data_IF_654199252284
#
_entry.id   IF_654199252284
#
_cell.length_a   1.000
_cell.length_b   1.000
_cell.length_c   1.000
_cell.angle_alpha   90.00
_cell.angle_beta   90.00
_cell.angle_gamma   90.00
#
_symmetry.space_group_name_H-M   'P 1'
#
loop_
_entity.id
_entity.type
_entity.pdbx_description
1 polymer ?
#
# COMPACT_ATOMS: atom_id res chain seq x y z
N UNK A 1 14.01 -8.45 -23.33
CA UNK A 1 13.04 -8.52 -22.03
C UNK A 1 12.89 -7.07 -21.63
N UNK A 2 11.20 -6.85 -21.60
CA UNK A 2 11.07 -5.58 -20.74
C UNK A 2 10.19 -6.03 -19.71
N UNK A 3 10.29 -5.61 -18.74
CA UNK A 3 9.74 -6.06 -17.63
C UNK A 3 9.73 -5.01 -16.02
N UNK A 4 9.06 -4.73 -15.88
CA UNK A 4 9.49 -3.22 -14.49
C UNK A 4 8.87 -4.00 -13.34
N UNK A 5 9.32 -4.02 -12.17
CA UNK A 5 9.03 -4.04 -10.58
C UNK A 5 8.83 -3.15 -9.87
N UNK A 6 7.74 -2.18 -9.59
CA UNK A 6 8.17 -0.86 -8.53
C UNK A 6 7.03 -1.21 -6.91
N UNK A 7 7.20 -1.09 -5.93
CA UNK A 7 6.64 -0.38 -5.08
C UNK A 7 6.59 0.85 -4.51
N UNK A 8 5.48 1.27 -4.24
CA UNK A 8 4.97 2.51 -3.85
C UNK A 8 3.80 2.31 -3.70
N UNK A 9 3.30 4.25 -3.12
CA UNK A 9 2.12 4.37 -2.63
C UNK A 9 1.13 4.83 -3.94
N UNK A 10 0.07 4.46 -3.95
CA UNK A 10 -1.01 5.67 -4.84
C UNK A 10 -0.64 7.42 -4.53
N UNK A 11 -0.76 8.06 -5.18
CA UNK A 11 -0.98 9.32 -5.21
C UNK A 11 -1.81 9.88 -5.24
N UNK A 12 -2.92 9.17 -5.78
CA UNK A 12 -4.19 9.87 -5.90
C UNK A 12 -5.19 8.62 -6.27
N UNK A 13 -6.71 8.84 -6.22
CA UNK A 13 -7.42 7.81 -6.21
C UNK A 13 -7.28 7.09 -7.75
N UNK A 14 -6.99 5.56 -8.02
CA UNK A 14 -6.97 5.23 -9.45
C UNK A 14 -8.43 5.88 -10.50
N UNK A 15 -8.26 6.18 -11.74
CA UNK A 15 -9.16 6.90 -12.85
C UNK A 15 -9.68 5.63 -13.78
N UNK A 16 -10.78 5.34 -13.34
CA UNK A 16 -11.13 4.06 -14.09
C UNK A 16 -12.51 4.49 -15.38
N UNK A 17 -11.83 4.20 -16.43
CA UNK A 17 -12.81 4.83 -17.77
C UNK A 17 -12.81 3.10 -18.60
N UNK A 18 -13.77 3.30 -19.90
CA UNK A 18 -14.47 2.50 -20.38
C UNK A 18 -13.68 2.98 -21.83
N UNK A 19 -13.03 1.92 -22.91
CA UNK A 19 -13.12 1.95 -24.12
C UNK A 19 -14.20 2.03 -24.95
N UNK A 20 -14.60 2.23 -25.97
CA UNK A 20 -15.10 2.26 -26.90
C UNK A 20 -16.11 0.94 -27.03
N UNK A 21 -15.03 -0.14 -27.07
CA UNK A 21 -15.39 -1.54 -26.94
C UNK A 21 -15.37 -1.67 -25.68
N UNK A 22 -15.96 -1.46 -24.54
CA UNK A 22 -16.49 -2.09 -23.58
C UNK A 22 -15.01 -2.40 -22.66
N UNK A 23 -13.52 -2.27 -22.73
CA UNK A 23 -12.65 -2.55 -21.95
C UNK A 23 -12.75 -1.43 -21.16
N UNK A 24 -12.43 -2.26 -19.54
CA UNK A 24 -11.87 -1.01 -18.45
C UNK A 24 -10.54 -0.84 -18.72
N UNK A 25 -10.16 0.56 -18.13
CA UNK A 25 -8.86 0.91 -18.17
C UNK A 25 -8.94 1.66 -17.10
N UNK A 26 -8.03 1.21 -15.91
CA UNK A 26 -7.25 2.31 -14.93
C UNK A 26 -6.15 2.88 -15.03
N UNK A 27 -5.65 4.20 -14.34
CA UNK A 27 -5.00 4.96 -14.52
C UNK A 27 -4.02 5.45 -13.20
N UNK A 28 -3.75 5.93 -13.27
CA UNK A 28 -3.11 6.05 -11.30
C UNK A 28 -1.54 6.61 -11.44
N UNK A 29 -1.07 7.48 -10.87
CA UNK A 29 -0.04 7.62 -10.17
C UNK A 29 1.03 7.18 -9.24
N UNK A 30 1.89 6.51 -8.96
CA UNK A 30 2.24 5.79 -8.25
C UNK A 30 3.62 6.78 -7.76
N UNK A 31 4.00 6.40 -6.09
CA UNK A 31 4.68 7.56 -5.30
C UNK A 31 6.11 6.39 -5.49
N UNK A 32 7.17 6.32 -6.18
CA UNK A 32 8.26 5.34 -5.96
C UNK A 32 9.47 6.45 -4.59
N UNK A 33 9.71 5.95 -3.71
CA UNK A 33 10.63 6.94 -2.87
C UNK A 33 11.89 6.30 -3.67
N UNK A 34 12.73 7.53 -3.57
CA UNK A 34 14.21 7.02 -4.19
C UNK A 34 14.78 6.50 -3.03
N UNK A 35 16.02 5.34 -3.14
CA UNK A 35 16.53 5.03 -2.24
C UNK A 35 18.05 5.82 -1.86
N UNK A 36 18.26 6.32 -2.15
CA UNK A 36 19.36 7.44 -2.99
C UNK A 36 19.30 9.05 -3.24
N UNK A 37 18.60 9.38 -2.17
CA UNK A 37 18.56 11.15 -1.97
C UNK A 37 18.85 11.16 -0.86
N UNK A 38 20.21 12.15 -0.60
CA UNK A 38 20.46 12.75 0.60
C UNK A 38 18.80 14.14 0.20
N UNK A 39 17.82 13.70 1.42
CA UNK A 39 17.44 15.53 1.59
C UNK A 39 18.09 16.26 1.70
N UNK A 40 18.46 17.24 1.34
CA UNK A 40 19.33 18.30 1.96
C UNK A 40 17.96 19.41 1.51
N UNK A 41 18.45 19.56 3.29
CA UNK A 41 17.55 20.78 4.14
C UNK A 41 16.26 20.62 3.98
N UNK A 42 15.98 19.48 4.84
CA UNK A 42 14.49 19.30 5.51
C UNK A 42 13.55 18.86 4.44
N UNK A 43 13.83 19.12 2.96
CA UNK A 43 13.01 18.99 1.80
C UNK A 43 12.10 17.35 2.63
N UNK A 44 10.98 16.78 2.11
CA UNK A 44 10.34 15.87 2.03
C UNK A 44 11.07 14.53 0.93
N UNK A 45 11.49 13.31 1.16
CA UNK A 45 11.80 12.58 0.82
C UNK A 45 11.32 12.73 -0.72
N UNK A 46 12.38 13.08 -1.76
CA UNK A 46 12.21 13.42 -2.75
C UNK A 46 11.08 11.58 -3.49
N UNK A 47 9.85 11.52 -3.86
CA UNK A 47 9.31 10.67 -4.73
C UNK A 47 9.69 10.66 -6.33
N UNK A 48 9.30 9.77 -7.11
CA UNK A 48 9.34 9.72 -8.55
C UNK A 48 7.84 8.89 -8.48
N UNK A 49 7.24 10.00 -9.51
CA UNK A 49 6.05 9.74 -10.13
C UNK A 49 5.86 9.33 -11.28
N UNK A 50 5.37 7.88 -11.25
CA UNK A 50 5.02 6.73 -12.48
C UNK A 50 3.77 6.68 -13.00
N UNK A 51 3.38 6.57 -14.32
CA UNK A 51 2.05 6.41 -14.65
C UNK A 51 1.67 5.15 -14.90
N UNK A 52 0.76 4.63 -13.86
CA UNK A 52 0.54 3.34 -14.47
C UNK A 52 -0.24 3.05 -14.78
N UNK A 53 -0.88 1.87 -16.13
CA UNK A 53 -1.84 1.73 -16.66
C UNK A 53 -2.22 0.22 -16.20
N UNK A 54 -3.76 0.01 -15.85
CA UNK A 54 -3.91 -1.55 -16.02
C UNK A 54 -5.29 -1.35 -16.76
N UNK A 55 -5.95 -2.87 -17.57
CA UNK A 55 -6.29 -2.63 -18.04
C UNK A 55 -7.42 -4.32 -17.73
N UNK A 56 -8.97 -4.22 -18.18
CA UNK A 56 -9.62 -5.38 -17.91
C UNK A 56 -9.92 -6.08 -16.39
N UNK A 57 -9.66 -6.86 -16.36
CA UNK A 57 -9.99 -7.61 -14.61
C UNK A 57 -8.92 -6.48 -13.57
N UNK A 58 -7.85 -6.42 -14.16
CA UNK A 58 -6.51 -5.79 -13.28
C UNK A 58 -7.15 -4.22 -13.20
N UNK A 59 -7.70 -3.27 -14.15
CA UNK A 59 -8.72 -2.11 -13.89
C UNK A 59 -9.39 -1.97 -13.23
N UNK A 60 -10.26 -2.75 -12.63
CA UNK A 60 -11.60 -3.50 -12.02
C UNK A 60 -11.15 -3.38 -10.76
N UNK A 61 -10.03 -4.80 -10.30
CA UNK A 61 -9.49 -4.38 -9.06
C UNK A 61 -8.73 -3.30 -8.54
N UNK A 62 -8.38 -2.47 -9.60
CA UNK A 62 -8.15 -0.90 -9.31
C UNK A 62 -9.03 -0.21 -9.08
N UNK A 63 -10.00 0.21 -9.37
CA UNK A 63 -10.97 0.87 -9.20
C UNK A 63 -11.96 0.30 -7.81
N UNK A 64 -12.22 -0.65 -7.82
CA UNK A 64 -12.43 -1.48 -6.21
C UNK A 64 -11.74 -1.73 -4.87
N UNK A 65 -10.40 -1.54 -5.49
CA UNK A 65 -9.71 -2.36 -4.03
C UNK A 65 -8.59 -0.93 -3.46
N UNK A 66 -8.45 -0.22 -4.94
CA UNK A 66 -7.46 0.50 -4.40
C UNK A 66 -7.80 2.27 -4.80
N UNK A 67 -6.93 2.73 -3.10
CA UNK A 67 -7.61 4.39 -2.65
C UNK A 67 -5.94 5.15 -3.09
N UNK A 68 -5.99 6.21 -2.74
CA UNK A 68 -5.20 6.83 -2.54
C UNK A 68 -4.41 6.97 -1.37
N UNK A 69 -2.93 6.20 -1.24
CA UNK A 69 -2.13 5.69 -0.26
C UNK A 69 -1.67 4.50 0.10
N UNK A 70 -2.79 3.95 -0.59
CA UNK A 70 -2.42 2.62 -0.50
C UNK A 70 -1.06 1.87 -1.51
N UNK A 71 -0.12 1.03 -0.51
CA UNK A 71 0.89 0.63 -1.13
C UNK A 71 0.85 -0.40 -1.63
N UNK A 72 1.58 -0.46 -2.85
CA UNK A 72 1.23 -1.99 -4.14
C UNK A 72 2.66 -1.89 -4.22
N UNK A 73 2.68 -3.73 -4.54
CA UNK A 73 3.63 -3.66 -5.88
C UNK A 73 3.12 -4.01 -7.31
N UNK A 74 3.86 -3.58 -8.36
CA UNK A 74 3.25 -3.37 -9.63
C UNK A 74 4.24 -4.22 -10.56
N UNK A 75 3.95 -5.37 -10.41
CA UNK A 75 4.17 -5.90 -11.59
C UNK A 75 4.21 -5.37 -13.29
N UNK A 76 4.82 -4.86 -14.27
CA UNK A 76 4.53 -5.03 -15.60
C UNK A 76 5.85 -4.68 -16.74
N UNK A 77 5.30 -3.92 -17.79
CA UNK A 77 6.05 -3.48 -19.24
C UNK A 77 6.38 -2.19 -19.01
N UNK A 78 7.28 -1.42 -19.15
CA UNK A 78 7.44 0.08 -19.94
C UNK A 78 7.33 -0.26 -21.26
N UNK A 79 6.09 1.09 -21.26
CA UNK A 79 5.51 1.29 -22.55
C UNK A 79 5.34 2.60 -23.15
N UNK A 80 6.09 3.00 -24.36
CA UNK A 80 6.22 4.50 -25.03
C UNK A 80 5.18 4.23 -25.71
N UNK A 81 4.63 5.53 -25.77
CA UNK A 81 3.05 5.87 -26.69
C UNK A 81 3.30 7.20 -27.45
N UNK A 82 3.32 7.76 -28.53
CA UNK A 82 3.11 9.29 -28.80
C UNK A 82 1.93 9.54 -29.29
N UNK A 83 1.52 10.95 -29.14
CA UNK A 83 0.20 11.47 -29.07
C UNK A 83 0.02 13.17 -29.82
N UNK A 84 -0.59 13.13 -30.76
CA UNK A 84 -0.83 14.79 -30.82
C UNK A 84 -1.47 15.47 -29.78
N UNK A 85 -0.85 17.20 -29.59
CA UNK A 85 -1.60 17.59 -28.58
C UNK A 85 -2.27 18.58 -29.27
N UNK A 86 -3.07 19.22 -28.56
CA UNK A 86 -4.23 20.14 -29.27
C UNK A 86 -3.09 21.71 -30.01
N UNK A 87 -1.97 21.56 -29.57
CA UNK A 87 -0.95 22.67 -30.25
C UNK A 87 -0.27 22.40 -31.53
N UNK A 88 -0.54 20.95 -31.96
CA UNK A 88 -0.24 20.03 -33.08
C UNK A 88 1.48 19.32 -33.37
N UNK A 89 2.15 19.52 -31.67
CA UNK A 89 3.17 19.11 -31.37
C UNK A 89 3.09 17.77 -30.91
N UNK A 90 3.75 17.02 -31.84
CA UNK A 90 4.06 15.48 -30.79
C UNK A 90 4.40 15.03 -29.61
N UNK A 91 3.93 14.73 -29.03
CA UNK A 91 4.41 14.18 -27.71
C UNK A 91 4.64 12.47 -27.12
N UNK A 92 5.08 12.40 -26.23
CA UNK A 92 5.55 11.08 -25.80
C UNK A 92 5.43 10.69 -24.33
N UNK A 93 4.97 10.09 -24.26
CA UNK A 93 4.42 9.53 -22.65
C UNK A 93 4.83 7.95 -22.26
N UNK A 94 5.44 7.80 -21.53
CA UNK A 94 6.04 6.83 -20.84
C UNK A 94 5.77 6.20 -19.76
N UNK A 95 5.06 4.96 -20.01
CA UNK A 95 4.10 4.43 -18.55
C UNK A 95 4.45 3.23 -18.87
N UNK A 96 3.97 2.70 -17.43
CA UNK A 96 3.85 1.43 -17.24
C UNK A 96 3.00 0.63 -17.22
N UNK A 97 2.60 -0.39 -18.12
CA UNK A 97 1.32 -1.41 -18.41
C UNK A 97 1.24 -2.55 -17.42
N UNK A 98 0.39 -2.33 -16.23
CA UNK A 98 0.18 -4.03 -15.11
C UNK A 98 -0.07 -5.23 -15.87
N UNK A 99 0.88 -5.79 -15.49
CA UNK A 99 0.39 -7.46 -15.63
C UNK A 99 0.15 -7.78 -14.15
N UNK A 100 0.52 -7.50 -13.28
CA UNK A 100 -0.27 -7.71 -11.82
C UNK A 100 -0.02 -6.87 -10.53
N UNK A 101 -1.11 -6.37 -9.83
CA UNK A 101 -0.95 -5.56 -9.11
C UNK A 101 -0.76 -6.29 -7.36
N UNK A 102 -0.41 -6.21 -6.90
CA UNK A 102 0.11 -6.86 -5.31
C UNK A 102 -0.28 -5.40 -3.80
N UNK A 103 -1.04 -5.98 -2.92
CA UNK A 103 -0.68 -5.52 -1.59
C UNK A 103 0.39 -5.43 -1.22
N UNK A 104 1.17 -4.10 -0.87
CA UNK A 104 2.75 -4.34 -0.17
C UNK A 104 3.10 -4.31 0.68
N UNK A 105 2.00 -3.67 1.59
CA UNK A 105 1.79 -3.10 3.23
C UNK A 105 0.35 -3.74 3.40
N UNK A 106 0.34 -3.16 5.22
CA UNK A 106 -0.72 -3.30 5.73
C UNK A 106 -2.18 -3.15 4.57
N UNK A 107 -3.26 -4.16 4.28
CA UNK A 107 -4.30 -3.16 4.06
C UNK A 107 -4.65 -2.34 4.88
N UNK A 108 -4.78 -1.26 4.06
CA UNK A 108 -5.38 0.22 4.69
C UNK A 108 -6.75 -0.90 5.39
N UNK A 109 -7.14 -0.86 6.64
CA UNK A 109 -8.42 -0.90 7.16
C UNK A 109 -9.56 0.25 6.72
N UNK A 110 -10.50 -0.42 5.60
CA UNK A 110 -11.27 0.63 5.51
C UNK A 110 -11.90 0.87 6.69
N UNK A 111 -12.62 2.01 6.91
CA UNK A 111 -13.61 2.09 8.15
C UNK A 111 -14.76 1.20 8.25
N UNK A 112 -14.78 0.01 8.85
CA UNK A 112 -15.90 -0.53 8.38
C UNK A 112 -15.88 -1.86 8.82
N UNK A 113 -15.21 -2.06 9.67
CA UNK A 113 -15.71 -3.17 10.49
C UNK A 113 -15.81 -2.71 11.85
N UNK A 114 -16.45 -2.42 12.65
CA UNK A 114 -16.15 -1.91 14.60
C UNK A 114 -15.94 -3.91 14.72
N UNK A 115 -14.77 -3.85 15.31
CA UNK A 115 -13.93 -4.84 15.78
C UNK A 115 -15.32 -5.18 17.03
N UNK A 116 -16.17 -5.94 17.22
CA UNK A 116 -17.33 -5.85 18.16
C UNK A 116 -15.86 -5.86 19.74
N UNK A 117 -15.58 -5.39 20.43
CA UNK A 117 -14.84 -5.71 21.30
C UNK A 117 -15.45 -7.17 22.23
N UNK A 118 -14.81 -8.03 21.74
CA UNK A 118 -15.23 -9.51 22.50
C UNK A 118 -14.92 -9.25 23.87
N UNK A 119 -16.25 -8.42 24.84
CA UNK A 119 -16.54 -8.61 26.24
C UNK A 119 -16.01 -9.94 26.66
N UNK A 120 -14.79 -10.34 26.76
CA UNK A 120 -14.67 -11.84 27.55
C UNK A 120 -15.32 -11.22 28.85
N UNK A 121 -16.41 -11.24 29.34
CA UNK A 121 -16.56 -11.36 30.93
C UNK A 121 -16.34 -12.68 31.53
N UNK A 122 -14.79 -12.41 31.69
CA UNK A 122 -14.10 -13.34 32.75
C UNK A 122 -14.64 -13.10 33.84
N UNK A 123 -15.44 -14.76 34.19
CA UNK A 123 -16.15 -14.73 35.33
C UNK A 123 -15.21 -13.93 36.64
N UNK A 124 -15.38 -13.46 37.43
CA UNK A 124 -14.98 -12.94 38.52
C UNK A 124 -14.88 -14.48 39.74
N UNK A 125 -13.89 -15.28 39.77
CA UNK A 125 -13.46 -16.16 40.68
C UNK A 125 -12.75 -15.37 41.35
N UNK A 126 -13.35 -14.61 42.45
CA UNK A 126 -12.78 -14.82 43.90
C UNK A 126 -12.45 -15.71 44.39
N UNK A 127 -11.03 -15.96 44.48
CA UNK A 127 -10.30 -17.08 45.33
C UNK A 127 -10.51 -16.86 46.69
N UNK A 128 -11.09 -17.57 47.88
CA UNK A 128 -11.18 -17.66 49.38
C UNK A 128 -9.86 -16.83 49.85
N UNK A 129 -9.75 -15.66 50.78
CA UNK A 129 -8.86 -15.51 51.25
C UNK A 129 -8.06 -16.62 52.54
N UNK A 130 -6.91 -17.22 51.63
CA UNK A 130 -6.21 -18.05 52.59
C UNK A 130 -5.47 -17.33 52.65
N UNK A 131 -5.00 -17.75 54.10
CA UNK A 131 -3.36 -16.92 54.63
C UNK A 131 -2.64 -17.80 53.85
N UNK A 132 -1.60 -16.92 52.67
CA UNK A 132 -0.35 -17.67 52.50
C UNK A 132 0.42 -17.54 53.51
N UNK A 133 0.88 -18.20 53.90
CA UNK A 133 2.55 -18.30 54.56
C UNK A 133 3.41 -17.55 53.69
N UNK A 134 4.51 -16.73 54.20
CA UNK A 134 5.21 -15.99 53.42
C UNK A 134 6.45 -17.08 54.11
N UNK A 135 6.79 -17.49 52.46
CA UNK A 135 7.78 -18.34 52.55
C UNK A 135 8.76 -17.42 52.10
N UNK A 136 10.57 -17.55 52.58
CA UNK A 136 11.59 -16.81 52.40
C UNK A 136 12.00 -15.47 50.86
N UNK A 137 11.73 -14.54 51.00
CA UNK A 137 12.17 -14.25 49.43
C UNK A 137 13.26 -14.79 49.49
N UNK A 138 13.71 -14.82 48.17
CA UNK A 138 14.57 -15.06 47.28
C UNK A 138 15.44 -14.00 47.14
N UNK A 139 16.95 -13.64 47.22
CA UNK A 139 17.25 -12.38 47.11
C UNK A 139 17.54 -12.63 45.24
N UNK A 140 17.31 -11.36 44.83
CA UNK A 140 17.67 -10.89 43.51
C UNK A 140 19.41 -11.05 43.39
N UNK A 141 19.68 -12.18 43.04
CA UNK A 141 21.00 -12.46 43.13
C UNK A 141 20.77 -12.73 41.07
N UNK A 142 21.57 -11.81 40.53
CA UNK A 142 22.32 -11.89 39.36
C UNK A 142 21.60 -13.09 38.28
N UNK A 143 20.73 -12.64 36.97
CA UNK A 143 20.87 -13.26 35.93
C UNK A 143 22.20 -12.65 35.10
N UNK A 144 23.52 -14.06 34.72
CA UNK A 144 24.34 -13.71 33.91
C UNK A 144 23.92 -13.90 33.16
N UNK A 145 24.07 -13.11 32.10
CA UNK A 145 23.88 -12.58 30.72
C UNK A 145 25.38 -13.11 29.70
#
# INVERSE_FOLDING_TARGET
MNKVLLTGNLARDPEVRYTQSGKAVASFSLAVNRRFGKANDGQQPSADFISIVAWEKLAEFCGNYLTKGSRILVEGRLQARSYDAQDGSKRYVTEVVANDIEFAGSRPQGAGAPGTPMQSSAPSHQPPAGQVSFGPSIPDEEIPF
#
